data_IF_584339522482
#
_entry.id   IF_584339522482
#
_cell.length_a   1.000
_cell.length_b   1.000
_cell.length_c   1.000
_cell.angle_alpha   90.00
_cell.angle_beta   90.00
_cell.angle_gamma   90.00
#
_symmetry.space_group_name_H-M   'P 1'
#
loop_
_entity.id
_entity.type
_entity.pdbx_description
1 polymer ?
#
# COMPACT_ATOMS: atom_id res chain seq x y z
N UNK A 1 -20.72 6.66 41.78
CA UNK A 1 -19.77 7.43 41.10
C UNK A 1 -19.40 7.07 39.34
N UNK A 2 -20.19 8.12 38.63
CA UNK A 2 -20.90 7.85 37.26
C UNK A 2 -18.99 8.39 36.46
N UNK A 3 -18.45 7.77 35.78
CA UNK A 3 -17.39 7.88 34.95
C UNK A 3 -18.12 8.33 33.80
N UNK A 4 -19.05 9.84 33.96
CA UNK A 4 -19.75 10.41 32.69
C UNK A 4 -18.73 10.88 31.41
N UNK A 5 -19.78 11.17 30.45
CA UNK A 5 -18.73 12.02 29.57
C UNK A 5 -18.11 12.93 29.66
N UNK A 6 -18.41 13.89 31.33
CA UNK A 6 -17.23 14.87 31.48
C UNK A 6 -16.18 14.46 31.88
N UNK A 7 -15.77 13.27 32.48
CA UNK A 7 -14.73 13.19 33.43
C UNK A 7 -13.90 12.66 31.77
N UNK A 8 -14.55 11.80 30.72
CA UNK A 8 -13.44 11.16 29.67
C UNK A 8 -12.99 12.62 28.89
N UNK A 9 -13.75 13.48 28.77
CA UNK A 9 -13.50 15.21 28.33
C UNK A 9 -12.00 15.66 28.65
N UNK A 10 -12.31 15.57 30.09
CA UNK A 10 -11.12 16.01 31.38
C UNK A 10 -9.61 14.90 31.15
N UNK A 11 -9.88 13.85 30.86
CA UNK A 11 -8.44 13.22 30.63
C UNK A 11 -7.92 13.20 29.02
N UNK A 12 -9.15 13.27 27.95
CA UNK A 12 -8.78 13.80 27.09
C UNK A 12 -7.88 14.83 26.82
N UNK A 13 -8.35 15.88 27.18
CA UNK A 13 -7.25 16.75 27.57
C UNK A 13 -6.12 17.11 28.35
N UNK A 14 -6.03 16.03 28.79
CA UNK A 14 -4.99 15.73 30.08
C UNK A 14 -3.65 15.26 28.87
N UNK A 15 -4.39 14.07 27.81
CA UNK A 15 -3.67 13.61 27.62
C UNK A 15 -3.29 13.87 25.95
N UNK A 16 -3.61 15.35 25.58
CA UNK A 16 -4.12 16.10 24.52
C UNK A 16 -2.75 17.12 24.99
N UNK A 17 -2.35 17.44 26.06
CA UNK A 17 -1.49 18.52 26.91
C UNK A 17 0.25 17.66 26.96
N UNK A 18 0.14 16.49 27.50
CA UNK A 18 1.11 15.78 27.26
C UNK A 18 1.65 14.99 26.02
N UNK A 19 1.26 14.63 25.31
CA UNK A 19 1.27 14.14 24.14
C UNK A 19 1.54 15.30 22.58
N UNK A 20 1.22 16.33 23.10
CA UNK A 20 0.89 17.58 22.51
C UNK A 20 0.19 17.29 20.83
N UNK A 21 -0.51 18.61 20.48
CA UNK A 21 -1.66 18.37 18.84
C UNK A 21 -0.81 17.40 17.63
N UNK A 22 0.77 17.62 17.84
CA UNK A 22 1.57 17.22 16.36
C UNK A 22 1.23 15.62 16.69
N UNK A 23 1.46 15.27 17.43
CA UNK A 23 1.60 13.90 17.73
C UNK A 23 0.45 13.05 17.71
N UNK A 24 -0.81 13.46 18.37
CA UNK A 24 -2.36 12.80 17.79
C UNK A 24 -2.67 13.18 16.93
N UNK A 25 -2.32 14.20 15.77
CA UNK A 25 -2.53 14.20 14.20
C UNK A 25 -2.07 13.26 13.36
N UNK A 26 -0.87 13.03 13.99
CA UNK A 26 0.39 12.25 12.98
C UNK A 26 -0.23 11.10 13.29
N UNK A 27 -0.63 10.38 14.24
CA UNK A 27 -1.36 9.18 14.94
C UNK A 27 -2.61 9.17 14.13
N UNK A 28 -3.13 9.84 14.79
CA UNK A 28 -4.71 9.66 14.19
C UNK A 28 -5.20 9.52 12.87
N UNK A 29 -3.70 10.54 11.83
CA UNK A 29 -4.27 9.98 10.51
C UNK A 29 -3.80 8.63 9.89
N UNK A 30 -2.83 8.01 10.44
CA UNK A 30 -2.27 6.72 9.91
C UNK A 30 -3.45 5.84 10.74
N UNK A 31 -3.55 5.88 11.99
CA UNK A 31 -5.08 5.09 12.68
C UNK A 31 -6.61 5.58 11.53
N UNK A 32 -6.58 6.27 10.92
CA UNK A 32 -7.49 7.38 10.48
C UNK A 32 -7.81 6.23 8.99
N UNK A 33 -6.56 6.06 8.38
CA UNK A 33 -6.14 5.14 7.00
C UNK A 33 -6.77 3.87 7.08
N UNK A 34 -6.08 3.50 8.43
CA UNK A 34 -6.05 2.18 8.45
C UNK A 34 -8.02 1.55 8.67
N UNK A 35 -8.34 2.12 9.55
CA UNK A 35 -9.77 1.78 9.76
C UNK A 35 -11.06 2.54 8.65
N UNK A 36 -9.81 3.07 7.81
CA UNK A 36 -10.91 3.89 6.60
C UNK A 36 -10.85 2.80 5.35
N UNK A 37 -9.47 1.64 5.63
CA UNK A 37 -9.45 0.61 4.51
C UNK A 37 -10.20 -0.71 4.93
N UNK A 38 -10.07 -0.77 6.37
CA UNK A 38 -11.11 -1.78 6.70
C UNK A 38 -12.22 -1.90 6.64
N UNK A 39 -13.23 -0.48 6.81
CA UNK A 39 -14.72 -0.26 6.92
C UNK A 39 -14.80 -0.45 5.19
N UNK A 40 -13.78 0.16 3.86
CA UNK A 40 -14.29 0.25 2.89
C UNK A 40 -13.85 -1.25 1.96
N UNK A 41 -12.65 -1.77 2.87
CA UNK A 41 -13.07 -3.48 2.58
C UNK A 41 -14.19 -4.20 2.55
N UNK A 42 -15.15 -4.03 3.76
CA UNK A 42 -15.88 -4.69 4.52
C UNK A 42 -16.88 -4.52 3.74
N UNK A 43 -17.22 -2.95 3.14
CA UNK A 43 -18.41 -2.73 2.72
C UNK A 43 -18.54 -2.66 0.95
N UNK A 44 -16.62 -3.11 -0.01
CA UNK A 44 -17.24 -3.45 -0.73
C UNK A 44 -17.08 -4.77 -0.82
N UNK A 45 -16.84 -5.80 0.50
CA UNK A 45 -16.96 -7.26 0.58
C UNK A 45 -18.37 -7.36 0.29
N UNK A 46 -19.74 -6.89 1.11
CA UNK A 46 -20.80 -6.62 1.06
C UNK A 46 -21.31 -6.45 0.06
N UNK A 47 -20.69 -5.53 -0.91
CA UNK A 47 -21.33 -5.25 -2.21
C UNK A 47 -21.13 -6.60 -3.14
N UNK A 48 -19.50 -6.83 -3.02
CA UNK A 48 -19.25 -8.21 -4.59
C UNK A 48 -20.12 -9.05 -3.95
N UNK A 49 -20.83 -9.54 -2.77
CA UNK A 49 -21.61 -10.62 -2.47
C UNK A 49 -22.66 -9.94 -3.03
N UNK A 50 -23.37 -9.19 -3.27
CA UNK A 50 -24.70 -9.21 -4.17
C UNK A 50 -24.30 -8.76 -5.91
N UNK A 51 -23.43 -8.36 -6.37
CA UNK A 51 -22.65 -8.67 -7.89
C UNK A 51 -22.23 -9.80 -7.98
N UNK A 52 -22.20 -11.14 -7.59
CA UNK A 52 -21.59 -12.20 -8.29
C UNK A 52 -23.02 -13.04 -8.73
N UNK A 53 -24.12 -12.25 -8.57
CA UNK A 53 -25.23 -12.83 -8.86
C UNK A 53 -25.57 -12.16 -9.99
N UNK A 54 -24.82 -11.48 -11.13
CA UNK A 54 -25.82 -10.84 -12.25
C UNK A 54 -24.57 -10.75 -13.29
N UNK A 55 -23.91 -11.33 -13.10
CA UNK A 55 -22.61 -11.76 -14.44
C UNK A 55 -22.25 -13.53 -14.62
N UNK A 56 -23.22 -13.78 -15.04
CA UNK A 56 -22.65 -15.19 -16.33
C UNK A 56 -23.09 -14.60 -17.49
N UNK A 57 -21.61 -14.16 -17.64
CA UNK A 57 -21.89 -14.54 -19.27
C UNK A 57 -21.27 -15.79 -19.61
N UNK A 58 -22.07 -16.44 -20.36
CA UNK A 58 -22.24 -17.53 -21.02
C UNK A 58 -20.76 -17.94 -21.93
N UNK A 59 -20.70 -18.96 -22.12
CA UNK A 59 -19.31 -19.69 -22.54
C UNK A 59 -19.20 -19.75 -23.86
N UNK A 60 -18.40 -18.72 -24.81
CA UNK A 60 -17.72 -18.95 -26.06
C UNK A 60 -16.55 -19.25 -26.31
N UNK A 61 -16.68 -20.69 -26.66
CA UNK A 61 -15.29 -21.40 -26.94
C UNK A 61 -13.91 -21.01 -27.52
N UNK A 62 -12.86 -21.81 -26.31
CA UNK A 62 -11.56 -21.95 -27.02
C UNK A 62 -11.22 -21.87 -28.50
N UNK A 63 -9.86 -20.80 -28.54
CA UNK A 63 -8.64 -22.22 -29.96
C UNK A 63 -7.77 -22.52 -28.71
N UNK A 64 -7.77 -23.43 -28.40
CA UNK A 64 -6.21 -23.55 -27.80
C UNK A 64 -5.21 -23.33 -29.29
N UNK A 65 -3.95 -22.63 -28.97
CA UNK A 65 -3.29 -23.07 -29.56
C UNK A 65 -1.74 -22.66 -28.57
N UNK A 66 -1.24 -23.58 -27.90
CA UNK A 66 0.08 -23.38 -27.36
C UNK A 66 1.00 -23.40 -28.44
N UNK A 67 2.24 -22.61 -28.19
CA UNK A 67 3.40 -23.58 -28.11
C UNK A 67 4.37 -23.02 -27.01
N UNK A 68 4.36 -24.02 -26.56
CA UNK A 68 5.30 -24.16 -25.13
C UNK A 68 6.87 -24.27 -25.68
N UNK A 69 7.44 -23.70 -24.64
CA UNK A 69 9.04 -22.83 -24.00
C UNK A 69 10.19 -23.09 -24.85
N UNK A 70 11.02 -22.53 -24.22
CA UNK A 70 11.55 -21.58 -23.39
C UNK A 70 12.96 -20.73 -23.63
N UNK A 71 13.44 -19.81 -23.15
CA UNK A 71 14.38 -19.48 -22.86
C UNK A 71 14.75 -18.50 -21.57
N UNK A 72 14.88 -18.96 -20.08
CA UNK A 72 15.47 -18.16 -19.16
C UNK A 72 17.30 -18.46 -19.95
N UNK A 73 18.04 -17.43 -19.72
CA UNK A 73 18.95 -16.99 -19.34
C UNK A 73 20.11 -16.74 -20.20
N UNK A 74 20.68 -15.26 -19.38
CA UNK A 74 21.45 -14.63 -19.51
C UNK A 74 22.12 -13.30 -18.46
N UNK A 75 21.83 -13.63 -17.33
CA UNK A 75 22.61 -12.59 -16.57
C UNK A 75 23.89 -12.92 -16.57
N UNK A 76 24.88 -11.59 -17.04
CA UNK A 76 25.85 -11.90 -16.90
C UNK A 76 26.59 -10.67 -18.41
N UNK A 77 27.21 -9.11 -18.48
CA UNK A 77 28.31 -9.52 -17.37
C UNK A 77 28.02 -8.12 -17.36
N UNK A 78 28.21 -6.95 -16.04
CA UNK A 78 29.22 -6.30 -15.99
C UNK A 78 30.64 -6.32 -15.62
N UNK A 79 31.37 -6.11 -16.42
CA UNK A 79 32.67 -5.25 -16.21
C UNK A 79 32.97 -4.21 -16.77
N UNK A 80 33.30 -3.04 -15.72
CA UNK A 80 34.22 -2.11 -16.22
C UNK A 80 35.07 -1.78 -17.36
N UNK A 81 35.47 -0.91 -17.93
CA UNK A 81 36.57 -0.57 -18.20
C UNK A 81 37.13 0.91 -17.39
N UNK A 82 37.83 0.74 -15.96
CA UNK A 82 38.61 2.00 -15.84
C UNK A 82 39.38 2.60 -16.50
N UNK A 83 39.37 3.93 -17.03
CA UNK A 83 40.01 4.69 -17.43
C UNK A 83 40.93 5.77 -16.15
N UNK A 84 41.89 5.36 -15.97
CA UNK A 84 42.33 6.30 -15.11
C UNK A 84 43.86 7.12 -15.94
N UNK A 85 43.99 8.08 -16.15
CA UNK A 85 45.78 8.69 -16.72
C UNK A 85 45.41 8.40 -18.10
N UNK A 86 45.74 9.09 -19.31
CA UNK A 86 47.05 10.15 -18.85
C UNK A 86 46.93 11.03 -19.78
N UNK A 87 47.61 12.51 -19.51
CA UNK A 87 48.27 13.40 -20.28
C UNK A 87 47.38 14.16 -21.24
N UNK A 88 47.41 15.12 -21.41
CA UNK A 88 47.76 15.99 -22.54
C UNK A 88 47.50 18.12 -21.93
N UNK A 89 48.34 18.35 -21.35
CA UNK A 89 48.38 19.67 -20.66
C UNK A 89 49.40 20.84 -21.72
N UNK A 90 47.66 21.26 -22.52
CA UNK A 90 48.18 22.55 -23.18
C UNK A 90 48.11 23.77 -22.48
N UNK A 91 48.94 24.63 -22.19
CA UNK A 91 48.59 25.89 -21.73
C UNK A 91 49.26 26.04 -19.96
#
# INVERSE_FOLDING_TARGET
MNVGPWQLLIVAIVILVLFGRGKISEMMGDFGKGIKSFKQGMNEEARNADRIEQQTPAPTAAPTTAPTPPASEAKAATPAPTATGDADKTN
#
